data_IF_100870474991
#
_entry.id   IF_100870474991
#
_cell.length_a   1.000
_cell.length_b   1.000
_cell.length_c   1.000
_cell.angle_alpha   90.00
_cell.angle_beta   90.00
_cell.angle_gamma   90.00
#
_symmetry.space_group_name_H-M   'P 1'
#
loop_
_entity.id
_entity.type
_entity.pdbx_description
1 polymer ?
#
# COMPACT_ATOMS: atom_id res chain seq x y z
N UNK A 1 -16.95 -25.61 1.94
CA UNK A 1 -16.85 -23.67 1.91
C UNK A 1 -16.82 -23.33 2.98
N UNK A 2 -15.74 -23.03 3.08
CA UNK A 2 -15.69 -21.94 4.33
C UNK A 2 -16.40 -20.47 3.99
N UNK A 3 -17.56 -20.09 5.01
CA UNK A 3 -17.93 -18.86 5.11
C UNK A 3 -17.34 -17.69 5.05
N UNK A 4 -17.10 -17.53 4.16
CA UNK A 4 -16.19 -15.55 4.10
C UNK A 4 -16.70 -14.67 4.82
N UNK A 5 -16.24 -15.11 5.90
CA UNK A 5 -16.66 -13.69 7.37
C UNK A 5 -16.41 -12.27 6.52
N UNK A 6 -17.19 -11.83 6.59
CA UNK A 6 -16.97 -10.48 5.98
C UNK A 6 -16.43 -9.31 6.85
N UNK A 7 -15.01 -9.02 6.43
CA UNK A 7 -14.49 -8.40 7.06
C UNK A 7 -14.81 -6.94 7.29
N UNK A 8 -15.31 -6.12 8.32
CA UNK A 8 -15.51 -4.95 8.33
C UNK A 8 -14.20 -4.16 8.35
N UNK A 9 -14.16 -3.46 7.53
CA UNK A 9 -12.98 -2.51 7.13
C UNK A 9 -12.94 -1.19 7.68
N UNK A 10 -12.94 -0.35 9.00
CA UNK A 10 -12.62 0.72 9.44
C UNK A 10 -12.33 1.89 8.38
N UNK A 11 -13.35 3.04 8.39
CA UNK A 11 -12.95 3.90 7.54
C UNK A 11 -13.54 5.16 8.62
N UNK A 12 -12.48 6.15 7.68
CA UNK A 12 -11.68 7.43 8.85
C UNK A 12 -13.29 8.28 8.81
N UNK A 13 -13.57 8.78 8.30
CA UNK A 13 -14.89 8.92 8.50
C UNK A 13 -15.84 8.71 9.74
N UNK A 14 -16.15 7.33 10.04
CA UNK A 14 -16.82 6.61 11.23
C UNK A 14 -16.00 6.17 11.92
N UNK A 15 -14.80 6.22 12.39
CA UNK A 15 -14.17 5.81 13.25
C UNK A 15 -13.39 7.30 14.34
N UNK A 16 -13.03 8.44 13.13
CA UNK A 16 -11.77 9.55 14.08
C UNK A 16 -13.04 10.30 14.74
N UNK A 17 -14.54 10.79 14.45
CA UNK A 17 -15.39 11.49 15.57
C UNK A 17 -15.88 10.58 17.12
N UNK A 18 -15.60 9.14 16.95
CA UNK A 18 -15.23 8.20 17.92
C UNK A 18 -14.05 8.18 18.65
N UNK A 19 -13.32 9.46 18.44
CA UNK A 19 -11.68 9.18 19.12
C UNK A 19 -11.10 8.30 18.75
N UNK A 20 -11.42 7.64 17.44
CA UNK A 20 -10.21 6.33 17.43
C UNK A 20 -9.35 7.22 16.36
N UNK A 21 -8.03 6.58 16.91
CA UNK A 21 -6.96 7.29 15.63
C UNK A 21 -6.09 5.76 15.24
N UNK A 22 -6.23 5.02 14.05
CA UNK A 22 -5.45 4.29 13.58
C UNK A 22 -3.92 4.64 14.10
N UNK A 23 -3.21 3.80 13.74
CA UNK A 23 -1.59 4.12 13.39
C UNK A 23 -1.48 3.66 11.66
N UNK A 24 -2.07 3.70 11.06
CA UNK A 24 -2.49 3.75 9.90
C UNK A 24 -3.28 4.06 8.90
N UNK A 25 -3.39 4.95 8.14
CA UNK A 25 -3.82 5.07 6.45
C UNK A 25 -3.20 4.18 5.77
N UNK A 26 -4.23 3.26 5.53
CA UNK A 26 -4.08 2.39 4.24
C UNK A 26 -4.78 3.27 2.95
N UNK A 27 -4.03 3.01 2.34
CA UNK A 27 -4.69 3.98 1.26
C UNK A 27 -4.70 2.76 0.05
N UNK A 28 -5.83 2.78 -0.79
CA UNK A 28 -5.62 1.42 -1.63
C UNK A 28 -5.40 1.63 -3.01
N UNK A 29 -5.67 2.91 -3.50
CA UNK A 29 -5.41 3.56 -4.85
C UNK A 29 -6.24 3.17 -5.72
N UNK A 30 -6.32 3.93 -7.21
CA UNK A 30 -7.23 3.87 -8.35
C UNK A 30 -7.35 2.25 -8.68
N UNK A 31 -6.04 1.93 -8.56
CA UNK A 31 -5.84 0.55 -9.31
C UNK A 31 -6.48 -0.37 -7.69
N UNK A 32 -6.36 -0.42 -6.77
CA UNK A 32 -6.76 -1.14 -6.09
C UNK A 32 -8.62 -1.10 -5.61
N UNK A 33 -8.63 0.22 -5.97
CA UNK A 33 -10.31 0.14 -6.09
C UNK A 33 -11.37 -0.22 -7.35
N UNK A 34 -10.06 -0.07 -8.76
CA UNK A 34 -10.99 -0.12 -9.43
C UNK A 34 -10.57 -1.03 -10.53
N UNK A 35 -9.28 -1.26 -10.36
CA UNK A 35 -9.17 -2.87 -11.56
C UNK A 35 -9.51 -4.15 -10.65
N UNK A 36 -9.92 -5.20 -11.19
CA UNK A 36 -10.24 -6.09 -11.13
C UNK A 36 -9.18 -7.19 -10.39
N UNK A 37 -7.91 -7.07 -11.03
CA UNK A 37 -7.15 -7.56 -10.05
C UNK A 37 -7.00 -7.63 -9.08
N UNK A 38 -6.00 -6.05 -9.43
CA UNK A 38 -5.92 -5.30 -8.25
C UNK A 38 -6.72 -5.39 -7.16
N UNK A 39 -8.40 -5.63 -7.33
CA UNK A 39 -9.08 -5.80 -5.77
C UNK A 39 -9.20 -6.99 -5.24
N UNK A 40 -8.41 -8.26 -5.67
CA UNK A 40 -8.24 -9.37 -5.26
C UNK A 40 -6.70 -9.18 -4.26
N UNK A 41 -5.56 -8.44 -4.66
CA UNK A 41 -4.22 -8.01 -3.91
C UNK A 41 -4.92 -6.95 -2.87
N UNK A 42 -5.64 -5.46 -3.08
CA UNK A 42 -6.15 -5.27 -1.61
C UNK A 42 -6.76 -5.63 -0.69
N UNK A 43 -7.79 -6.93 -0.89
CA UNK A 43 -8.48 -7.69 -0.39
C UNK A 43 -7.87 -8.44 0.41
N UNK A 44 -6.82 -8.62 -0.14
CA UNK A 44 -5.64 -9.95 0.29
C UNK A 44 -5.17 -9.67 1.35
N UNK A 45 -4.52 -8.18 1.23
CA UNK A 45 -4.23 -7.52 2.10
C UNK A 45 -4.63 -7.11 3.28
N UNK A 46 -5.61 -6.87 3.03
CA UNK A 46 -6.75 -6.13 4.11
C UNK A 46 -7.06 -7.60 5.10
N UNK A 47 -7.17 -8.56 4.46
CA UNK A 47 -6.87 -9.92 5.22
C UNK A 47 -5.94 -9.60 6.06
N UNK A 48 -4.61 -9.52 5.58
CA UNK A 48 -3.45 -9.80 6.16
C UNK A 48 -3.79 -8.68 7.54
N UNK A 49 -3.81 -7.53 7.43
CA UNK A 49 -3.74 -6.45 8.32
C UNK A 49 -4.97 -7.26 9.64
N UNK A 50 -6.16 -7.50 9.27
CA UNK A 50 -7.02 -8.13 9.67
C UNK A 50 -6.32 -9.30 10.83
N UNK A 51 -6.14 -10.12 10.35
CA UNK A 51 -5.46 -11.38 11.26
C UNK A 51 -4.64 -11.42 11.73
N UNK A 52 -3.87 -10.13 11.79
CA UNK A 52 -2.52 -9.60 12.75
C UNK A 52 -2.93 -8.41 13.85
N UNK A 53 -4.67 -7.84 13.91
CA UNK A 53 -4.92 -6.69 14.64
C UNK A 53 -3.79 -5.52 13.99
N UNK A 54 -3.84 -5.54 13.33
CA UNK A 54 -2.61 -3.82 12.53
C UNK A 54 -3.83 -3.26 12.73
N UNK A 55 -3.57 -1.68 13.71
CA UNK A 55 -4.41 -0.79 13.76
C UNK A 55 -4.39 0.54 12.26
N UNK A 56 -5.55 0.06 11.45
CA UNK A 56 -5.47 1.01 10.32
C UNK A 56 -6.62 1.09 9.80
N UNK A 57 -6.81 2.27 9.09
CA UNK A 57 -7.90 2.43 8.29
C UNK A 57 -7.83 3.07 6.83
N UNK A 58 -9.25 3.08 6.42
CA UNK A 58 -9.31 3.48 4.61
C UNK A 58 -9.80 4.88 4.61
N UNK A 59 -9.68 5.49 3.93
CA UNK A 59 -10.86 6.63 3.78
C UNK A 59 -12.36 6.65 2.94
N UNK A 60 -11.96 5.37 2.17
CA UNK A 60 -13.39 4.87 1.65
C UNK A 60 -13.59 5.91 0.60
N UNK A 61 -15.09 6.77 0.76
CA UNK A 61 -15.46 7.41 -0.54
C UNK A 61 -14.54 9.25 -0.49
N UNK A 62 -14.30 9.24 0.56
CA UNK A 62 -13.04 10.57 0.55
C UNK A 62 -11.53 10.31 0.23
N UNK A 63 -11.16 8.89 -0.30
CA UNK A 63 -9.93 8.82 -1.07
C UNK A 63 -10.29 9.10 -2.67
N UNK A 64 -9.29 10.25 -2.73
CA UNK A 64 -9.30 10.54 -4.42
C UNK A 64 -7.98 10.17 -4.98
N UNK A 65 -7.15 10.43 -6.37
CA UNK A 65 -6.10 10.35 -6.88
C UNK A 65 -5.13 11.21 -6.38
N UNK A 66 -4.17 10.51 -6.26
CA UNK A 66 -2.83 11.10 -5.62
C UNK A 66 -2.55 12.62 -6.37
N UNK A 67 -2.94 12.48 -7.62
CA UNK A 67 -2.27 13.86 -8.89
C UNK A 67 -1.25 12.80 -9.39
N UNK A 68 -0.58 11.46 -9.07
CA UNK A 68 0.60 11.21 -10.08
C UNK A 68 0.15 11.12 -11.62
N UNK A 69 -0.44 10.62 -11.86
CA UNK A 69 -1.14 10.50 -13.59
C UNK A 69 -1.09 11.97 -14.60
N UNK A 70 -1.77 12.63 -13.38
CA UNK A 70 -1.56 14.79 -13.81
C UNK A 70 -0.16 15.01 -14.13
N UNK A 71 0.92 15.06 -13.26
CA UNK A 71 2.17 14.89 -13.44
C UNK A 71 2.92 14.56 -14.07
N UNK A 72 2.48 12.93 -14.56
CA UNK A 72 3.64 12.31 -15.32
C UNK A 72 3.07 12.83 -17.00
N UNK A 73 1.77 13.04 -17.08
CA UNK A 73 1.36 13.46 -18.05
C UNK A 73 1.28 15.46 -18.84
N UNK A 74 2.38 15.58 -17.76
CA UNK A 74 2.33 17.20 -17.30
C UNK A 74 1.07 18.27 -16.97
N UNK A 75 0.29 17.81 -16.39
CA UNK A 75 -0.47 18.50 -16.08
C UNK A 75 -0.41 19.21 -14.54
N UNK A 76 0.54 19.81 -14.25
CA UNK A 76 1.24 20.39 -12.75
C UNK A 76 -0.27 20.91 -12.43
N UNK A 77 -0.94 21.53 -12.60
CA UNK A 77 -1.83 22.52 -11.59
C UNK A 77 -3.24 21.36 -10.79
N UNK A 78 -3.25 20.52 -12.34
CA UNK A 78 -4.30 19.27 -11.72
C UNK A 78 -3.52 18.22 -10.55
N UNK A 79 -2.85 18.19 -11.02
CA UNK A 79 -1.71 17.62 -9.71
C UNK A 79 -1.70 18.33 -8.30
N UNK A 80 -1.57 19.37 -8.62
CA UNK A 80 -1.15 19.95 -7.21
C UNK A 80 -2.47 20.02 -6.38
N UNK A 81 -3.64 20.71 -7.58
CA UNK A 81 -5.29 20.77 -6.63
C UNK A 81 -5.46 19.19 -5.87
N UNK A 82 -4.92 18.13 -6.60
CA UNK A 82 -5.62 16.75 -5.65
C UNK A 82 -4.19 16.44 -4.97
N UNK A 83 -3.44 16.72 -5.05
CA UNK A 83 -2.43 16.85 -3.66
C UNK A 83 -2.71 17.35 -2.44
N UNK A 84 -3.13 18.44 -2.78
CA UNK A 84 -3.76 19.63 -1.61
C UNK A 84 -5.11 19.24 -1.00
N UNK A 85 -5.80 18.61 -1.98
CA UNK A 85 -6.65 18.53 -1.29
C UNK A 85 -7.05 17.15 -0.10
N UNK A 86 -5.89 15.64 -1.23
CA UNK A 86 -5.51 14.75 0.16
C UNK A 86 -4.73 15.03 1.35
N UNK A 87 -3.99 16.12 0.93
CA UNK A 87 -3.26 16.65 2.20
C UNK A 87 -4.12 17.25 3.61
N UNK A 88 -4.71 18.22 2.87
CA UNK A 88 -5.68 19.00 3.86
C UNK A 88 -6.83 17.72 4.56
N UNK A 89 -7.17 16.72 3.77
CA UNK A 89 -8.11 15.46 4.47
C UNK A 89 -6.98 14.89 5.23
N UNK A 90 -5.79 14.50 4.80
CA UNK A 90 -4.79 13.68 6.08
C UNK A 90 -4.86 15.13 7.39
N UNK A 91 -4.43 16.26 6.99
CA UNK A 91 -4.23 17.04 7.96
C UNK A 91 -5.80 16.95 9.17
N UNK A 92 -6.93 16.58 8.36
CA UNK A 92 -8.33 16.86 9.15
C UNK A 92 -8.15 15.74 10.07
N UNK A 93 -7.46 14.60 9.53
CA UNK A 93 -7.41 13.08 9.91
C UNK A 93 -6.57 12.63 10.76
N UNK A 94 -5.72 14.26 11.57
CA UNK A 94 -4.50 13.62 11.79
C UNK A 94 -3.16 12.98 11.19
N UNK A 95 -3.58 12.39 9.92
CA UNK A 95 -2.84 11.28 9.15
C UNK A 95 -1.40 11.35 9.55
N UNK A 96 -0.41 10.70 9.95
CA UNK A 96 1.26 10.41 9.72
C UNK A 96 1.85 9.55 9.20
N UNK A 97 1.32 8.50 8.76
CA UNK A 97 1.90 7.08 8.79
C UNK A 97 0.72 6.38 7.48
N UNK A 98 1.49 6.19 6.08
CA UNK A 98 0.76 5.81 5.26
C UNK A 98 1.25 4.59 4.20
N UNK A 99 0.09 3.28 4.36
CA UNK A 99 0.49 1.79 4.00
C UNK A 99 -0.15 1.82 2.52
N UNK A 100 0.91 1.61 1.69
CA UNK A 100 -0.34 1.81 0.36
C UNK A 100 0.31 -0.02 -0.23
N UNK A 101 -0.44 -0.53 -1.18
CA UNK A 101 0.23 -1.56 -2.47
C UNK A 101 1.02 -0.85 -3.65
N UNK A 102 0.47 0.21 -4.10
CA UNK A 102 1.02 1.06 -5.19
C UNK A 102 2.10 1.83 -5.00
N UNK A 103 3.07 0.90 -6.13
CA UNK A 103 4.82 1.76 -5.92
C UNK A 103 4.34 3.42 -6.47
N UNK A 104 3.55 3.53 -7.57
CA UNK A 104 2.95 4.80 -7.87
C UNK A 104 2.95 6.05 -6.53
N UNK A 105 1.79 5.59 -5.88
CA UNK A 105 0.91 6.54 -4.66
C UNK A 105 2.40 6.38 -3.66
N UNK A 106 3.15 5.18 -3.20
CA UNK A 106 4.39 5.42 -2.26
C UNK A 106 5.23 6.52 -3.36
N UNK A 107 5.86 6.57 -4.33
CA UNK A 107 6.46 6.94 -4.56
C UNK A 107 6.27 8.90 -4.33
N UNK A 108 4.98 8.98 -4.97
CA UNK A 108 4.45 10.72 -4.51
C UNK A 108 3.76 11.09 -3.51
N UNK A 109 3.55 10.18 -2.81
CA UNK A 109 3.73 10.79 -1.12
C UNK A 109 4.73 10.56 -0.50
N UNK A 110 5.96 9.81 -1.25
CA UNK A 110 7.53 10.24 -0.11
C UNK A 110 7.85 10.81 -0.53
N UNK A 111 7.64 11.34 -2.19
CA UNK A 111 8.79 12.04 -2.91
C UNK A 111 8.52 13.44 -3.42
N UNK A 112 7.00 13.82 -3.77
CA UNK A 112 6.82 14.84 -4.26
C UNK A 112 5.79 15.92 -3.55
N UNK A 113 4.77 14.77 -2.62
CA UNK A 113 4.35 15.64 -1.58
C UNK A 113 4.64 16.23 -0.52
N UNK A 114 5.86 15.91 -0.23
CA UNK A 114 6.66 17.24 0.75
C UNK A 114 7.40 18.55 0.22
N UNK A 115 6.99 18.75 -1.09
CA UNK A 115 7.14 20.13 -1.86
C UNK A 115 6.08 20.60 -2.07
N UNK A 116 4.97 20.36 -0.82
CA UNK A 116 3.72 20.79 -1.04
C UNK A 116 2.69 20.87 0.69
N UNK A 117 4.05 20.28 1.79
CA UNK A 117 4.25 20.31 2.73
C UNK A 117 3.34 19.37 3.62
N UNK A 118 3.43 18.23 2.52
CA UNK A 118 2.19 16.89 2.69
C UNK A 118 3.59 16.04 3.33
N UNK A 119 4.17 15.92 4.64
CA UNK A 119 5.10 15.25 5.02
C UNK A 119 5.15 13.93 5.67
N UNK A 120 4.69 12.83 5.52
CA UNK A 120 4.35 11.76 5.92
C UNK A 120 5.50 9.93 6.06
N UNK A 121 5.32 9.34 7.16
CA UNK A 121 5.99 7.66 6.71
C UNK A 121 5.36 7.15 6.10
N UNK A 122 6.10 6.93 5.02
CA UNK A 122 5.45 6.09 3.56
C UNK A 122 5.96 5.09 3.58
N UNK A 123 5.24 3.54 3.68
CA UNK A 123 5.65 2.52 3.56
C UNK A 123 5.23 1.73 2.68
N UNK A 124 5.80 0.76 1.68
CA UNK A 124 5.00 0.14 0.76
C UNK A 124 4.78 -1.38 1.74
N UNK A 125 3.70 -2.47 1.10
CA UNK A 125 2.99 -3.40 1.43
C UNK A 125 4.12 -4.17 1.68
N UNK A 126 5.14 -4.23 0.56
CA UNK A 126 6.49 -5.41 0.59
C UNK A 126 7.17 -5.04 1.89
N UNK A 127 7.86 -3.87 2.05
CA UNK A 127 8.44 -3.22 3.17
C UNK A 127 8.11 -3.64 4.68
N UNK A 128 6.38 -3.42 4.91
CA UNK A 128 5.50 -3.62 6.01
C UNK A 128 5.80 -5.25 5.77
N UNK A 129 5.37 -6.31 4.86
CA UNK A 129 5.53 -7.61 4.86
C UNK A 129 6.73 -8.28 5.54
N UNK A 130 7.60 -7.85 4.87
CA UNK A 130 9.14 -8.39 4.80
C UNK A 130 9.24 -7.61 6.49
N UNK A 131 8.88 -6.63 7.42
CA UNK A 131 9.47 -6.17 8.87
C UNK A 131 8.24 -7.45 9.56
N UNK A 132 7.23 -7.46 9.10
CA UNK A 132 6.63 -8.62 10.15
C UNK A 132 6.87 -9.76 9.68
N UNK A 133 7.59 -9.96 8.85
CA UNK A 133 8.37 -11.41 8.82
C UNK A 133 9.42 -11.53 9.48
N UNK A 134 10.25 -10.92 9.38
CA UNK A 134 11.80 -10.81 10.60
C UNK A 134 11.08 -9.98 12.05
N UNK A 135 10.07 -10.03 12.78
CA UNK A 135 9.68 -9.66 13.37
C UNK A 135 8.99 -11.52 13.55
N UNK A 136 8.81 -12.20 13.40
CA UNK A 136 8.50 -13.42 13.19
C UNK A 136 6.77 -13.37 13.16
N UNK A 137 6.28 -12.08 13.46
CA UNK A 137 4.65 -11.96 13.33
C UNK A 137 3.85 -12.06 11.90
N UNK A 138 4.62 -13.03 11.33
CA UNK A 138 4.27 -13.01 10.36
C UNK A 138 4.37 -14.64 9.73
N UNK A 139 3.94 -15.54 9.74
CA UNK A 139 4.35 -17.30 9.24
C UNK A 139 3.62 -17.25 7.97
N UNK A 140 4.80 -17.58 7.07
CA UNK A 140 4.07 -17.39 5.71
C UNK A 140 4.43 -19.56 5.48
N UNK A 141 3.49 -20.09 4.76
CA UNK A 141 3.29 -21.50 4.49
C UNK A 141 3.89 -21.65 3.03
N UNK A 142 5.47 -21.95 2.83
CA UNK A 142 6.06 -21.82 1.32
C UNK A 142 5.61 -22.91 0.59
N UNK A 143 5.21 -23.79 1.23
CA UNK A 143 4.37 -25.02 0.27
C UNK A 143 3.56 -25.05 -0.71
N UNK A 144 2.87 -23.51 -0.11
CA UNK A 144 1.60 -23.27 -1.40
C UNK A 144 2.06 -23.45 -3.09
N UNK A 145 3.16 -22.56 -3.02
CA UNK A 145 3.84 -22.26 -4.09
C UNK A 145 5.20 -22.89 -4.44
N UNK A 146 5.58 -24.11 -3.64
CA UNK A 146 6.43 -24.76 -3.61
C UNK A 146 7.14 -25.41 -5.81
N UNK A 147 6.12 -25.51 -6.04
CA UNK A 147 6.40 -26.09 -7.44
C UNK A 147 5.70 -25.33 -8.52
N UNK A 148 5.70 -24.11 -8.09
CA UNK A 148 5.64 -22.53 -9.04
C UNK A 148 6.63 -22.01 -9.25
N UNK A 149 6.89 -21.86 -10.91
CA UNK A 149 8.61 -20.80 -11.13
C UNK A 149 7.78 -18.91 -11.46
N UNK A 150 8.28 -18.66 -10.50
CA UNK A 150 8.46 -17.19 -10.50
C UNK A 150 9.68 -16.58 -10.72
N UNK A 151 9.17 -15.10 -11.52
CA UNK A 151 9.97 -14.10 -11.85
C UNK A 151 9.19 -13.05 -11.33
N UNK A 152 10.15 -12.29 -10.88
CA UNK A 152 9.84 -10.81 -10.92
C UNK A 152 10.49 -9.74 -11.39
N UNK A 153 9.38 -8.87 -12.34
CA UNK A 153 9.96 -7.27 -12.63
C UNK A 153 9.59 -6.31 -11.57
N UNK A 154 11.32 -5.45 -11.44
CA UNK A 154 11.16 -4.76 -10.28
C UNK A 154 10.01 -3.33 -10.57
N UNK A 155 9.50 -3.50 -9.89
CA UNK A 155 8.42 -1.96 -10.34
C UNK A 155 9.11 -0.34 -10.69
N UNK A 156 9.13 0.47 -11.64
CA UNK A 156 10.21 1.23 -11.57
C UNK A 156 10.07 2.57 -10.56
N UNK A 157 9.23 2.84 -10.00
CA UNK A 157 8.73 4.11 -9.24
C UNK A 157 8.97 2.89 -7.57
N UNK A 158 9.03 1.85 -7.33
CA UNK A 158 9.84 1.10 -5.87
C UNK A 158 11.31 0.70 -6.05
N UNK A 159 11.66 -0.02 -7.54
CA UNK A 159 13.08 0.13 -7.61
C UNK A 159 13.64 1.32 -7.78
N UNK A 160 13.54 1.52 -9.00
CA UNK A 160 14.66 2.70 -9.51
C UNK A 160 14.33 4.32 -8.98
N UNK A 161 12.93 4.68 -8.41
CA UNK A 161 13.40 5.79 -7.84
C UNK A 161 13.11 5.80 -6.55
N UNK A 162 13.12 4.75 -5.55
CA UNK A 162 13.02 4.60 -4.54
C UNK A 162 14.06 3.40 -3.95
N UNK A 163 15.03 3.46 -4.53
CA UNK A 163 16.38 1.88 -4.54
C UNK A 163 15.76 0.86 -4.01
N UNK A 164 14.48 0.23 -3.66
CA UNK A 164 13.84 -0.54 -3.09
C UNK A 164 13.41 -2.24 -4.03
N UNK A 165 14.40 -2.44 -3.52
CA UNK A 165 14.75 -3.72 -4.28
C UNK A 165 14.60 -5.13 -3.51
N UNK A 166 14.52 -4.94 -2.28
CA UNK A 166 14.81 -6.28 -1.10
C UNK A 166 13.61 -6.67 -0.85
N UNK A 167 13.06 -5.78 -0.30
CA UNK A 167 11.91 -6.22 0.28
C UNK A 167 10.91 -6.79 -0.14
N UNK A 168 10.54 -6.64 -1.69
CA UNK A 168 9.81 -7.57 -2.56
C UNK A 168 10.26 -9.03 -2.85
N UNK A 169 11.80 -9.08 -2.72
CA UNK A 169 12.14 -10.03 -3.03
C UNK A 169 12.28 -11.42 -1.51
N UNK A 170 12.22 -10.55 -0.40
CA UNK A 170 12.53 -11.00 0.80
C UNK A 170 11.59 -11.82 0.79
N UNK A 171 10.10 -11.24 0.54
CA UNK A 171 8.52 -11.77 0.46
C UNK A 171 8.47 -12.68 -0.34
N UNK A 172 9.07 -12.83 -1.03
CA UNK A 172 8.98 -13.75 -2.19
C UNK A 172 9.66 -15.05 -2.07
N UNK A 173 10.67 -15.37 -1.70
CA UNK A 173 11.09 -16.36 -1.22
C UNK A 173 10.96 -16.47 0.11
N UNK A 174 10.05 -16.39 0.84
CA UNK A 174 8.80 -17.00 1.43
C UNK A 174 8.24 -17.48 1.02
N UNK A 175 7.04 -17.00 0.32
CA UNK A 175 6.60 -18.21 -0.39
C UNK A 175 6.67 -19.05 -1.30
N UNK A 176 7.60 -19.21 -1.94
CA UNK A 176 8.18 -19.62 -3.03
C UNK A 176 9.71 -20.02 -3.47
N UNK A 177 10.03 -21.10 -3.02
CA UNK A 177 11.88 -21.81 -3.32
C UNK A 177 12.48 -21.82 -4.78
N UNK A 178 11.56 -21.07 -5.75
CA UNK A 178 11.83 -21.86 -7.18
C UNK A 178 11.50 -20.17 -7.78
N UNK A 179 12.76 -19.11 -7.53
CA UNK A 179 12.04 -17.97 -8.27
C UNK A 179 13.59 -17.29 -9.40
N UNK A 180 13.62 -17.31 -9.97
CA UNK A 180 14.17 -16.91 -11.25
C UNK A 180 14.32 -15.36 -11.51
N UNK A 181 15.13 -14.84 -11.48
CA UNK A 181 15.81 -13.49 -11.67
C UNK A 181 15.82 -13.48 -13.30
N UNK A 182 15.06 -12.17 -14.02
CA UNK A 182 15.02 -11.78 -15.23
C UNK A 182 16.65 -11.55 -15.65
N UNK A 183 16.70 -11.91 -17.16
CA UNK A 183 18.04 -11.46 -17.41
C UNK A 183 18.27 -10.15 -17.85
N UNK A 184 19.28 -8.92 -17.16
CA UNK A 184 19.03 -7.95 -17.79
C UNK A 184 19.86 -7.68 -19.12
#
# INVERSE_FOLDING_TARGET
MEETKTINIPVMADIFPKGEKPEFLFWVGCAGAFDDRYKKVARAFTKILHHLNVSYAVLGKEETCTGDPARRAGNEMLYQMQALMNIETFTRYEIKKILTICPHCYNIFKNDYPDLGGKYEVIHYTQFLQKLINENKLKIDSSILKDNHITFHDPCYLGRCNNEYDAPREVLNRVSTKITEMKR
#
